data_IF_884386681760
#
_entry.id   IF_884386681760
#
_cell.length_a   1.000
_cell.length_b   1.000
_cell.length_c   1.000
_cell.angle_alpha   90.00
_cell.angle_beta   90.00
_cell.angle_gamma   90.00
#
_symmetry.space_group_name_H-M   'P 1'
#
loop_
_entity.id
_entity.type
_entity.pdbx_description
1 polymer ?
#
# COMPACT_ATOMS: atom_id res chain seq x y z
N UNK A 1 -0.70 6.66 16.37
CA UNK A 1 1.28 6.08 16.27
C UNK A 1 0.78 6.36 14.65
N UNK A 2 0.38 6.67 13.88
CA UNK A 2 0.26 6.79 12.72
C UNK A 2 0.69 8.03 12.13
N UNK A 3 2.39 8.60 12.54
CA UNK A 3 2.99 9.25 12.20
C UNK A 3 4.71 8.85 11.81
N UNK A 4 4.96 7.69 11.10
CA UNK A 4 5.91 6.68 10.91
C UNK A 4 6.12 5.63 10.64
N UNK A 5 5.48 5.80 9.45
CA UNK A 5 4.92 4.46 8.40
C UNK A 5 4.99 5.31 6.52
N UNK A 6 5.25 4.57 5.70
CA UNK A 6 4.76 4.76 4.34
C UNK A 6 3.63 4.91 3.58
N UNK A 7 3.50 5.91 2.39
CA UNK A 7 2.27 6.34 2.07
C UNK A 7 0.65 5.50 1.86
N UNK A 8 1.46 4.32 1.35
CA UNK A 8 0.99 2.96 0.80
C UNK A 8 0.59 2.46 2.34
N UNK A 9 1.01 2.21 3.22
CA UNK A 9 1.03 1.51 4.34
C UNK A 9 -0.06 2.31 5.54
N UNK A 10 -0.05 3.82 5.37
CA UNK A 10 -1.41 4.71 5.65
C UNK A 10 -2.19 4.82 5.23
N UNK A 11 -2.37 4.86 3.89
CA UNK A 11 -3.56 4.92 3.40
C UNK A 11 -4.13 3.45 3.48
N UNK A 12 -3.19 2.34 3.66
CA UNK A 12 -4.01 0.79 3.60
C UNK A 12 -4.69 0.97 5.54
N UNK A 13 -3.29 1.35 6.75
CA UNK A 13 -3.77 1.37 7.70
C UNK A 13 -4.81 2.93 8.61
N UNK A 14 -4.87 3.90 7.88
CA UNK A 14 -5.75 4.88 8.01
C UNK A 14 -6.79 4.74 6.88
N UNK A 15 -6.95 3.89 6.23
CA UNK A 15 -8.64 3.44 5.98
C UNK A 15 -9.41 2.94 6.52
N UNK A 16 -8.73 2.20 7.26
CA UNK A 16 -9.83 1.16 8.40
C UNK A 16 -10.18 1.91 9.70
N UNK A 17 -9.18 3.11 10.11
CA UNK A 17 -9.91 3.93 11.39
C UNK A 17 -10.77 4.93 10.19
N UNK A 18 -10.41 5.65 8.92
CA UNK A 18 -11.64 6.80 8.50
C UNK A 18 -12.73 5.66 8.26
N UNK A 19 -12.42 4.76 7.57
CA UNK A 19 -13.75 3.65 7.55
C UNK A 19 -14.52 3.49 8.68
N UNK A 20 -14.13 3.69 9.44
CA UNK A 20 -14.63 3.04 11.23
C UNK A 20 -15.32 4.40 11.63
N UNK A 21 -14.63 5.58 11.53
CA UNK A 21 -14.87 6.95 12.00
C UNK A 21 -16.07 7.43 10.85
N UNK A 22 -16.10 7.27 9.67
CA UNK A 22 -16.87 7.18 8.80
C UNK A 22 -18.76 6.97 8.93
N UNK A 23 -18.07 5.24 9.54
CA UNK A 23 -19.55 4.36 9.82
C UNK A 23 -19.46 4.81 10.94
N UNK A 24 -19.37 4.79 11.95
CA UNK A 24 -19.79 5.99 13.01
C UNK A 24 -20.62 7.44 12.85
N UNK A 25 -20.21 7.96 12.37
CA UNK A 25 -20.31 9.35 11.69
C UNK A 25 -21.61 9.72 11.04
N UNK A 26 -22.06 8.42 10.37
CA UNK A 26 -22.99 8.06 9.59
C UNK A 26 -22.61 8.66 7.81
N UNK A 27 -21.30 9.34 7.51
CA UNK A 27 -20.64 9.63 6.82
C UNK A 27 -20.49 8.69 5.35
N UNK A 28 -20.52 8.93 4.52
CA UNK A 28 -20.49 7.86 2.92
C UNK A 28 -19.05 7.70 2.80
N UNK A 29 -18.44 6.29 3.20
CA UNK A 29 -17.21 6.17 3.03
C UNK A 29 -16.61 6.45 1.30
N UNK A 30 -17.45 6.40 0.69
CA UNK A 30 -17.33 6.67 -0.76
C UNK A 30 -16.46 7.98 -0.54
N UNK A 31 -17.19 9.39 0.03
CA UNK A 31 -16.46 10.80 0.05
C UNK A 31 -14.95 10.70 0.51
N UNK A 32 -15.40 9.63 1.36
CA UNK A 32 -13.68 9.66 2.13
C UNK A 32 -12.64 8.67 1.02
N UNK A 33 -12.62 8.00 0.17
CA UNK A 33 -11.81 7.42 -0.46
C UNK A 33 -11.77 8.94 -1.64
N UNK A 34 -13.18 9.39 -2.12
CA UNK A 34 -12.99 10.72 -2.79
C UNK A 34 -12.18 11.61 -2.07
N UNK A 35 -12.11 12.00 -0.90
CA UNK A 35 -11.36 13.16 -0.63
C UNK A 35 -9.96 12.62 -0.36
N UNK A 36 -9.34 11.34 -0.40
CA UNK A 36 -8.17 10.80 -0.20
C UNK A 36 -7.38 11.31 -1.62
N UNK A 37 -8.75 10.68 -2.85
CA UNK A 37 -7.87 10.94 -3.97
C UNK A 37 -8.41 12.27 -4.41
N UNK A 38 -8.78 13.05 -3.82
CA UNK A 38 -8.95 14.55 -4.25
C UNK A 38 -7.96 15.59 -3.56
N UNK A 39 -7.39 15.07 -2.74
CA UNK A 39 -6.12 15.39 -1.57
C UNK A 39 -4.94 15.32 -1.94
N UNK A 40 -4.93 14.11 -2.96
CA UNK A 40 -3.72 13.91 -3.68
C UNK A 40 -3.94 14.55 -5.05
N UNK A 41 -5.04 15.23 -5.67
CA UNK A 41 -5.32 15.88 -6.92
C UNK A 41 -6.36 17.08 -7.09
N UNK A 42 -5.80 18.15 -6.13
CA UNK A 42 -6.84 19.01 -5.88
C UNK A 42 -6.88 19.86 -7.23
N UNK A 43 -8.09 19.91 -7.76
CA UNK A 43 -8.46 20.53 -9.39
C UNK A 43 -9.60 20.42 -8.95
N UNK A 44 -10.98 21.03 -8.47
CA UNK A 44 -12.33 21.50 -7.68
C UNK A 44 -12.91 20.19 -7.68
N UNK A 45 -13.86 20.05 -6.48
CA UNK A 45 -14.91 19.98 -6.39
C UNK A 45 -15.67 20.33 -5.14
N UNK A 46 -16.81 21.02 -5.62
CA UNK A 46 -17.78 21.44 -4.60
C UNK A 46 -19.12 20.73 -4.63
N UNK A 47 -19.02 20.30 -3.34
CA UNK A 47 -20.69 19.91 -3.17
C UNK A 47 -20.48 19.04 -1.51
N UNK A 48 -21.78 20.04 -0.76
CA UNK A 48 -22.66 19.88 0.23
C UNK A 48 -22.50 19.23 1.42
N UNK A 49 -21.61 18.68 1.82
CA UNK A 49 -20.84 17.78 2.96
C UNK A 49 -19.50 18.05 3.62
N UNK A 50 -19.71 19.51 4.23
CA UNK A 50 -17.96 20.38 3.84
C UNK A 50 -17.35 19.91 5.00
N UNK A 51 -18.13 19.77 6.71
CA UNK A 51 -17.20 19.84 8.04
C UNK A 51 -16.12 18.89 8.15
N UNK A 52 -17.11 17.44 7.60
CA UNK A 52 -15.65 16.37 8.38
C UNK A 52 -15.03 15.90 7.13
N UNK A 53 -15.53 16.14 5.90
CA UNK A 53 -14.73 16.11 4.57
C UNK A 53 -13.35 16.74 4.52
N UNK A 54 -13.61 18.07 5.04
CA UNK A 54 -12.19 19.03 5.27
C UNK A 54 -11.37 18.89 6.20
N UNK A 55 -11.70 17.96 7.38
CA UNK A 55 -10.68 17.81 8.37
C UNK A 55 -10.16 16.47 7.86
N UNK A 56 -10.63 15.84 7.55
CA UNK A 56 -10.04 14.39 6.60
C UNK A 56 -8.97 14.92 5.82
N UNK A 57 -9.34 15.63 4.27
CA UNK A 57 -8.42 16.31 3.29
C UNK A 57 -7.02 17.11 4.41
N UNK A 58 -7.30 17.67 5.59
CA UNK A 58 -6.30 18.65 6.47
C UNK A 58 -5.44 17.13 6.63
N UNK A 59 -6.50 16.09 7.48
CA UNK A 59 -5.69 15.18 7.91
C UNK A 59 -4.21 14.34 7.04
N UNK A 60 -4.93 14.03 5.79
CA UNK A 60 -4.35 13.27 4.75
C UNK A 60 -3.15 13.80 4.26
N UNK A 61 -3.34 15.47 4.25
CA UNK A 61 -2.41 16.70 3.78
C UNK A 61 -1.33 16.60 4.30
N UNK A 62 -1.14 16.85 5.69
CA UNK A 62 -0.54 17.13 6.85
C UNK A 62 0.41 15.58 6.81
N UNK A 63 -0.35 14.46 6.84
CA UNK A 63 0.15 13.31 6.76
C UNK A 63 1.55 12.76 5.69
N UNK A 64 0.68 13.00 4.27
CA UNK A 64 1.24 12.78 3.02
C UNK A 64 3.06 14.11 3.30
N UNK A 65 2.68 15.28 3.90
CA UNK A 65 4.09 15.63 3.89
C UNK A 65 4.96 15.65 5.06
N UNK A 66 4.44 14.90 6.15
CA UNK A 66 4.97 14.22 7.26
C UNK A 66 6.05 12.95 6.93
N UNK A 67 5.29 12.29 6.29
CA UNK A 67 5.73 11.15 5.58
C UNK A 67 7.45 11.33 5.12
N UNK A 68 7.50 12.30 4.29
CA UNK A 68 8.99 13.19 3.71
C UNK A 68 10.09 13.17 4.66
N UNK A 69 9.70 13.36 5.82
CA UNK A 69 10.55 13.56 6.92
C UNK A 69 11.11 12.27 7.42
N UNK A 70 10.94 10.98 7.10
CA UNK A 70 11.75 9.73 7.32
C UNK A 70 11.92 8.76 6.35
N UNK A 71 12.90 8.12 6.54
CA UNK A 71 13.57 7.22 5.23
C UNK A 71 12.42 6.20 4.84
N UNK A 72 11.66 5.80 5.41
CA UNK A 72 11.07 4.31 5.24
C UNK A 72 9.85 5.17 4.74
N UNK A 73 9.35 6.88 4.70
CA UNK A 73 8.31 6.88 4.72
C UNK A 73 7.81 6.80 3.18
N UNK A 74 9.07 6.55 2.40
CA UNK A 74 7.98 6.62 1.40
C UNK A 74 9.31 5.91 0.33
N UNK A 75 8.63 4.65 -0.24
CA UNK A 75 9.79 4.31 -1.31
C UNK A 75 10.94 4.65 -2.14
N UNK A 76 10.26 6.44 -2.24
CA UNK A 76 11.27 7.17 -3.60
C UNK A 76 12.64 6.86 -2.04
N UNK A 77 11.99 8.12 -0.80
CA UNK A 77 13.29 8.23 0.21
C UNK A 77 14.51 7.17 -0.02
N UNK A 78 13.60 6.10 0.05
CA UNK A 78 14.16 4.69 0.48
C UNK A 78 15.29 4.39 -1.21
N UNK A 79 14.91 4.84 -2.06
CA UNK A 79 15.94 4.57 -3.26
C UNK A 79 16.83 5.90 -3.46
N UNK A 80 16.99 6.84 -3.26
CA UNK A 80 17.62 7.92 -3.03
C UNK A 80 18.59 7.75 -1.93
N UNK A 81 18.24 7.25 -0.77
CA UNK A 81 18.94 7.06 0.18
C UNK A 81 19.73 5.60 0.26
N UNK A 82 19.79 4.58 -0.15
CA UNK A 82 20.22 3.86 -0.66
C UNK A 82 21.16 3.68 -1.69
N UNK A 83 20.78 4.30 -2.74
CA UNK A 83 21.63 4.62 -3.94
C UNK A 83 22.86 5.65 -3.65
N UNK A 84 22.84 6.39 -2.81
CA UNK A 84 23.60 7.31 -2.26
C UNK A 84 24.21 6.72 -0.36
N UNK A 85 24.21 5.57 -0.08
CA UNK A 85 24.48 5.51 1.11
C UNK A 85 24.09 6.37 2.51
N UNK A 86 23.12 7.38 2.43
CA UNK A 86 22.39 8.00 3.30
C UNK A 86 22.03 6.94 4.50
N UNK A 87 22.31 7.27 5.62
CA UNK A 87 21.67 6.70 6.87
C UNK A 87 20.59 7.03 7.71
N UNK A 88 19.98 6.18 8.10
CA UNK A 88 18.48 6.59 8.25
C UNK A 88 18.13 7.90 8.92
N UNK A 89 19.54 8.17 9.82
CA UNK A 89 19.40 9.94 10.92
C UNK A 89 19.77 10.37 10.01
N UNK A 90 20.89 10.57 9.08
CA UNK A 90 21.16 11.69 8.66
C UNK A 90 20.44 11.87 7.58
N UNK A 91 19.25 11.09 6.70
CA UNK A 91 18.32 11.32 6.06
C UNK A 91 17.42 12.30 6.92
N UNK A 92 16.80 11.42 8.06
CA UNK A 92 16.14 12.36 8.52
C UNK A 92 15.97 13.27 9.52
N UNK A 93 17.56 13.49 9.52
CA UNK A 93 17.71 15.23 10.27
C UNK A 93 18.10 16.31 8.74
N UNK A 94 18.30 15.67 7.78
CA UNK A 94 18.46 16.37 6.65
C UNK A 94 16.78 16.88 6.11
N UNK A 95 16.23 15.72 6.18
CA UNK A 95 14.50 16.51 5.27
C UNK A 95 13.52 16.95 7.02
N UNK A 96 13.72 16.89 8.23
CA UNK A 96 13.47 17.40 9.38
C UNK A 96 12.85 18.75 8.82
N UNK A 97 13.68 19.96 8.32
CA UNK A 97 13.42 21.17 8.67
C UNK A 97 12.57 21.27 7.48
N UNK A 98 12.57 20.85 6.19
CA UNK A 98 11.72 20.85 5.39
C UNK A 98 10.95 20.79 5.06
N UNK A 99 10.54 19.12 5.51
CA UNK A 99 8.95 18.74 6.05
C UNK A 99 8.33 19.46 7.14
N UNK A 100 9.09 20.11 8.16
CA UNK A 100 8.06 20.97 9.02
C UNK A 100 8.29 22.30 8.12
N UNK A 101 8.51 23.06 7.49
CA UNK A 101 8.63 24.44 7.05
C UNK A 101 7.16 23.99 5.69
N UNK A 102 7.26 22.64 5.13
CA UNK A 102 5.87 22.34 4.21
C UNK A 102 4.73 21.96 4.74
N UNK A 103 5.31 21.61 6.13
CA UNK A 103 3.60 21.32 6.80
C UNK A 103 3.22 22.73 7.58
N UNK A 104 4.15 23.94 7.84
CA UNK A 104 3.56 24.90 8.69
C UNK A 104 3.20 25.55 7.15
N UNK A 105 3.40 25.74 6.28
CA UNK A 105 2.97 26.18 4.82
C UNK A 105 1.78 25.53 4.76
N UNK A 106 1.38 24.51 4.57
CA UNK A 106 0.26 23.69 4.15
C UNK A 106 -0.59 24.02 5.05
N UNK A 107 -0.79 23.81 6.55
CA UNK A 107 -1.09 24.54 7.54
C UNK A 107 -2.10 25.83 7.61
N UNK A 108 -0.87 26.86 6.84
CA UNK A 108 -1.36 28.54 6.93
C UNK A 108 -2.45 28.74 5.45
N UNK A 109 -1.72 27.92 4.50
CA UNK A 109 -2.73 27.80 3.25
C UNK A 109 -3.48 27.52 3.31
N UNK A 110 -3.88 26.36 4.18
CA UNK A 110 -5.56 25.77 4.44
C UNK A 110 -6.13 26.76 5.43
N UNK A 111 -5.48 27.00 6.45
CA UNK A 111 -6.49 28.41 6.98
C UNK A 111 -6.61 29.42 6.80
N UNK A 112 -6.10 29.76 5.63
CA UNK A 112 -6.60 30.83 4.32
C UNK A 112 -8.18 30.33 4.16
N UNK A 113 -7.60 29.62 3.45
CA UNK A 113 -8.69 29.15 2.07
C UNK A 113 -9.77 28.23 2.37
N UNK A 114 -9.92 27.82 3.88
CA UNK A 114 -11.26 26.72 4.51
C UNK A 114 -11.14 28.16 5.98
N UNK A 115 -10.86 29.25 6.20
CA UNK A 115 -11.27 30.02 7.48
C UNK A 115 -12.26 30.42 7.68
N UNK A 116 -13.99 29.87 6.48
CA UNK A 116 -14.84 29.93 6.52
C UNK A 116 -15.76 28.51 6.91
N UNK A 117 -14.89 27.77 6.38
CA UNK A 117 -15.46 26.23 6.16
C UNK A 117 -15.07 25.22 7.81
N UNK A 118 -14.29 25.80 8.38
CA UNK A 118 -13.93 25.12 9.54
C UNK A 118 -15.14 25.21 10.68
N UNK A 119 -15.24 24.04 11.08
CA UNK A 119 -16.42 24.07 12.10
C UNK A 119 -15.39 24.14 13.30
N UNK A 120 -15.78 25.25 14.72
CA UNK A 120 -15.16 25.41 15.48
C UNK A 120 -15.39 24.59 16.88
N UNK A 121 -16.32 23.47 16.59
CA UNK A 121 -16.37 22.44 17.36
C UNK A 121 -16.19 20.84 16.79
N UNK A 122 -16.12 20.30 17.32
CA UNK A 122 -16.02 18.76 16.90
C UNK A 122 -16.44 18.11 17.64
N UNK A 123 -17.56 17.61 17.38
CA UNK A 123 -18.44 16.09 17.78
C UNK A 123 -17.71 15.43 18.09
N UNK A 124 -17.07 14.77 19.04
CA UNK A 124 -16.56 13.40 19.59
C UNK A 124 -17.40 12.27 19.16
N UNK A 125 -17.13 11.22 18.68
CA UNK A 125 -17.71 9.95 18.17
C UNK A 125 -18.44 9.58 19.83
N UNK A 126 -19.30 9.21 19.55
CA UNK A 126 -20.30 8.38 21.17
C UNK A 126 -19.68 7.23 21.48
N UNK A 127 -18.52 6.43 20.35
CA UNK A 127 -17.99 5.02 20.61
C UNK A 127 -16.79 5.55 21.22
N UNK A 128 -16.40 4.86 22.66
CA UNK A 128 -15.17 4.66 23.17
C UNK A 128 -14.04 3.93 22.03
N UNK A 129 -12.80 4.77 21.65
CA UNK A 129 -12.07 4.19 21.20
C UNK A 129 -11.44 2.78 21.41
N UNK A 130 -11.42 2.64 22.60
CA UNK A 130 -11.05 1.79 23.36
C UNK A 130 -12.02 0.40 23.08
N UNK A 131 -13.21 0.54 22.67
CA UNK A 131 -14.04 -0.55 22.59
C UNK A 131 -13.88 -1.34 20.88
N UNK A 132 -13.30 -0.46 20.14
CA UNK A 132 -13.19 -0.57 18.65
C UNK A 132 -12.18 -1.68 18.41
N UNK A 133 -11.20 -1.97 19.52
CA UNK A 133 -9.67 -2.69 19.33
C UNK A 133 -10.38 -4.27 19.31
N UNK A 134 -10.97 -4.76 18.09
CA UNK A 134 -11.24 -6.23 18.21
C UNK A 134 -10.10 -7.02 19.07
N UNK A 135 -8.73 -7.14 18.59
CA UNK A 135 -8.05 -7.45 19.26
C UNK A 135 -6.70 -6.53 20.40
N UNK A 136 -6.84 -6.32 21.68
CA UNK A 136 -6.42 -5.33 22.37
C UNK A 136 -4.69 -5.54 22.39
N UNK A 137 -4.79 -6.77 22.92
CA UNK A 137 -3.02 -7.67 23.03
C UNK A 137 -2.57 -7.52 21.55
N UNK A 138 -2.90 -7.69 20.91
CA UNK A 138 -2.08 -7.90 19.56
C UNK A 138 -1.80 -6.56 18.53
N UNK A 139 -2.82 -6.00 18.94
CA UNK A 139 -2.48 -4.37 18.50
C UNK A 139 -1.05 -3.63 19.55
N UNK A 140 -1.36 -3.97 21.23
CA UNK A 140 -0.04 -3.86 21.99
C UNK A 140 1.21 -4.50 21.68
N UNK A 141 1.27 -5.43 21.44
CA UNK A 141 2.15 -6.11 20.75
C UNK A 141 2.54 -5.79 19.26
N UNK A 142 2.09 -6.00 18.67
CA UNK A 142 2.51 -4.93 16.93
C UNK A 142 2.96 -3.35 17.10
N UNK A 143 2.66 -3.20 18.19
CA UNK A 143 2.76 -1.84 18.28
C UNK A 143 4.14 -1.77 18.88
N UNK A 144 4.22 -2.41 20.29
CA UNK A 144 6.15 -2.36 20.60
C UNK A 144 6.91 -2.98 19.44
N UNK A 145 6.33 -3.96 18.52
CA UNK A 145 6.83 -4.17 17.66
C UNK A 145 7.82 -3.49 16.31
N UNK A 146 6.77 -2.80 16.01
CA UNK A 146 7.10 -1.90 15.35
C UNK A 146 7.78 -0.55 16.23
N UNK A 147 7.94 0.04 17.14
CA UNK A 147 8.89 0.37 17.72
C UNK A 147 9.94 -0.07 18.24
N UNK A 148 10.17 -1.08 18.20
CA UNK A 148 11.70 -2.02 18.01
C UNK A 148 11.83 -2.00 17.29
N UNK A 149 11.69 -2.33 15.74
CA UNK A 149 12.37 -2.37 14.92
C UNK A 149 12.33 -0.78 14.34
N UNK A 150 11.87 0.19 14.74
CA UNK A 150 12.26 1.48 14.57
C UNK A 150 13.24 2.01 15.04
N UNK A 151 13.65 1.82 16.61
CA UNK A 151 14.45 1.68 17.46
C UNK A 151 16.20 0.92 16.80
N UNK A 152 15.45 0.11 16.46
CA UNK A 152 17.00 -1.15 16.01
C UNK A 152 16.90 -0.51 14.23
N UNK A 153 16.43 0.12 13.46
CA UNK A 153 16.68 0.82 12.79
C UNK A 153 17.39 2.12 12.59
N UNK A 154 17.36 2.64 13.94
CA UNK A 154 17.82 3.96 14.19
C UNK A 154 19.52 3.23 14.86
N UNK A 155 19.61 1.72 15.70
CA UNK A 155 20.78 1.63 16.47
C UNK A 155 21.44 1.45 15.12
N UNK A 156 20.74 0.35 14.03
CA UNK A 156 22.15 -0.20 13.13
C UNK A 156 22.31 0.97 12.12
N UNK A 157 21.83 2.10 12.19
CA UNK A 157 22.09 3.36 10.90
C UNK A 157 23.82 3.65 11.04
N UNK A 158 24.53 3.25 12.32
CA UNK A 158 25.92 3.01 12.53
C UNK A 158 26.79 2.31 11.45
N UNK A 159 26.10 1.06 11.45
CA UNK A 159 26.43 -0.12 10.81
C UNK A 159 26.65 -0.23 9.41
N UNK A 160 25.73 0.45 8.46
CA UNK A 160 25.18 0.65 7.40
C UNK A 160 24.81 -1.01 6.93
N UNK A 161 24.09 -1.48 7.98
CA UNK A 161 23.35 -2.44 7.39
C UNK A 161 21.82 -2.32 6.55
N UNK A 162 21.72 -2.69 5.55
CA UNK A 162 20.14 -2.76 4.84
C UNK A 162 19.35 -2.49 5.59
N UNK A 163 18.09 -2.25 5.03
CA UNK A 163 16.77 -1.71 5.32
C UNK A 163 16.09 -2.99 5.50
N UNK A 164 15.92 -3.37 4.84
CA UNK A 164 15.36 -4.99 4.43
C UNK A 164 16.29 -5.96 5.59
N UNK A 165 17.23 -6.14 5.66
CA UNK A 165 17.47 -6.75 6.55
C UNK A 165 17.07 -6.81 8.25
N UNK A 166 17.24 -5.72 8.79
CA UNK A 166 16.37 -4.86 9.70
C UNK A 166 14.71 -5.42 10.05
N UNK A 167 14.20 -4.43 8.94
CA UNK A 167 12.69 -4.87 8.84
C UNK A 167 11.70 -6.29 8.69
N UNK A 168 13.07 -6.93 8.03
CA UNK A 168 12.29 -8.43 7.72
C UNK A 168 11.78 -9.29 8.44
N UNK A 169 13.14 -9.69 9.45
CA UNK A 169 12.84 -10.51 10.77
C UNK A 169 11.33 -9.79 12.13
N UNK A 170 11.49 -8.33 11.64
CA UNK A 170 10.48 -7.98 12.87
C UNK A 170 8.74 -8.39 11.80
N UNK A 171 8.57 -8.04 10.27
CA UNK A 171 7.53 -8.34 9.75
C UNK A 171 7.77 -10.13 9.50
N UNK A 172 8.27 -11.20 9.63
CA UNK A 172 8.27 -12.34 10.12
C UNK A 172 7.19 -12.82 11.40
N UNK A 173 8.13 -12.46 12.16
CA UNK A 173 7.52 -12.07 13.63
C UNK A 173 6.24 -11.89 13.71
N UNK A 174 5.71 -10.61 13.12
CA UNK A 174 4.64 -10.30 13.61
C UNK A 174 3.12 -11.18 12.27
N UNK A 175 3.86 -11.45 11.55
CA UNK A 175 3.12 -12.70 10.78
C UNK A 175 3.02 -14.16 11.53
N UNK A 176 4.15 -14.60 11.95
CA UNK A 176 3.82 -15.48 13.16
C UNK A 176 3.36 -15.53 13.63
N UNK A 177 3.59 -14.36 14.63
CA UNK A 177 2.13 -14.15 15.92
C UNK A 177 0.98 -14.34 15.52
N UNK A 178 0.43 -13.77 13.75
CA UNK A 178 -0.96 -13.90 13.62
C UNK A 178 -1.38 -15.28 13.27
N UNK A 179 -0.54 -15.73 12.72
CA UNK A 179 -0.93 -17.48 12.18
C UNK A 179 -1.16 -17.81 13.85
N UNK A 180 -0.01 -17.82 15.13
CA UNK A 180 -0.15 -18.66 15.93
C UNK A 180 -1.76 -17.91 16.63
N UNK A 181 -2.14 -16.93 16.68
CA UNK A 181 -3.29 -16.76 16.97
C UNK A 181 -4.62 -16.80 16.54
N UNK A 182 -4.33 -17.32 14.85
CA UNK A 182 -5.48 -17.53 13.99
C UNK A 182 -5.91 -19.09 14.52
N UNK A 183 -4.31 -19.96 14.65
CA UNK A 183 -4.35 -21.48 15.10
C UNK A 183 -5.20 -21.76 16.53
N UNK A 184 -4.34 -20.99 17.79
CA UNK A 184 -5.32 -20.51 18.98
C UNK A 184 -6.64 -20.80 19.20
N UNK A 185 -7.08 -19.61 17.97
CA UNK A 185 -8.58 -18.96 18.33
C UNK A 185 -9.46 -19.90 18.02
N UNK A 186 -8.90 -21.08 16.92
CA UNK A 186 -9.53 -22.28 16.06
C UNK A 186 -9.33 -23.07 17.34
N UNK A 187 -8.46 -23.66 17.73
CA UNK A 187 -8.30 -24.55 19.15
C UNK A 187 -9.46 -24.19 19.92
N UNK A 188 -9.85 -23.26 20.32
CA UNK A 188 -10.38 -22.97 21.18
C UNK A 188 -11.80 -23.11 20.72
N UNK A 189 -12.27 -22.57 19.58
CA UNK A 189 -13.70 -22.88 18.92
C UNK A 189 -14.27 -24.34 19.06
N UNK A 190 -12.98 -25.16 18.54
CA UNK A 190 -13.08 -26.95 18.55
C UNK A 190 -13.65 -27.51 19.93
N UNK A 191 -12.76 -26.98 21.02
CA UNK A 191 -12.76 -27.29 22.34
C UNK A 191 -14.10 -27.02 22.75
N UNK A 192 -14.40 -25.55 22.32
CA UNK A 192 -16.11 -25.22 22.82
C UNK A 192 -17.35 -26.06 21.79
N UNK A 193 -17.07 -26.36 21.09
CA UNK A 193 -17.97 -27.26 20.47
C UNK A 193 -18.18 -28.44 21.08
N UNK A 194 -16.93 -29.07 21.09
CA UNK A 194 -16.79 -30.74 21.92
C UNK A 194 -17.55 -30.73 23.11
N UNK A 195 -17.18 -29.79 23.45
CA UNK A 195 -18.06 -29.46 25.34
C UNK A 195 -19.32 -29.53 24.89
N UNK A 196 -19.73 -28.65 24.10
CA UNK A 196 -21.15 -28.48 24.36
C UNK A 196 -21.91 -29.25 24.12
N UNK A 197 -21.48 -30.21 22.32
CA UNK A 197 -21.76 -31.61 22.62
C UNK A 197 -22.09 -32.90 22.91
N UNK A 198 -20.50 -32.95 24.39
CA UNK A 198 -20.99 -33.34 25.16
C UNK A 198 -22.19 -33.30 26.12
N UNK A 199 -22.56 -32.17 26.35
CA UNK A 199 -23.58 -31.79 27.19
C UNK A 199 -24.82 -31.79 26.72
N UNK A 200 -24.81 -32.01 25.51
CA UNK A 200 -26.63 -31.94 24.25
C UNK A 200 -26.13 -33.37 24.49
N UNK A 201 -25.68 -34.06 24.27
CA UNK A 201 -25.83 -35.84 24.70
C UNK A 201 -25.98 -36.27 25.93
N UNK A 202 -25.71 -35.95 26.82
CA UNK A 202 -25.90 -35.53 28.34
C UNK A 202 -27.49 -35.43 28.36
N UNK A 203 -28.33 -34.26 28.04
CA UNK A 203 -29.59 -33.86 28.26
C UNK A 203 -30.66 -35.01 27.21
N UNK A 204 -30.12 -34.95 26.12
CA UNK A 204 -30.44 -36.33 24.69
C UNK A 204 -30.95 -37.48 25.68
N UNK A 205 -30.26 -38.49 26.77
CA UNK A 205 -30.66 -39.43 27.27
C UNK A 205 -32.12 -39.41 27.49
N UNK A 206 -33.23 -38.39 27.84
CA UNK A 206 -34.16 -38.41 28.56
C UNK A 206 -35.15 -38.20 27.84
N UNK A 207 -35.12 -38.37 26.07
CA UNK A 207 -35.94 -38.07 25.55
C UNK A 207 -36.67 -39.51 24.86
N UNK A 208 -38.39 -39.67 25.47
CA UNK A 208 -38.61 -40.96 24.73
C UNK A 208 -38.87 -41.16 23.13
N UNK A 209 -38.50 -42.57 22.94
CA UNK A 209 -38.66 -43.02 21.93
C UNK A 209 -39.93 -42.87 20.99
N UNK A 210 -40.54 -41.71 21.02
CA UNK A 210 -42.21 -41.42 19.89
C UNK A 210 -41.71 -40.47 18.96
N UNK A 211 -41.80 -40.61 17.85
CA UNK A 211 -41.35 -39.63 16.16
C UNK A 211 -40.02 -39.75 15.91
N UNK A 212 -39.55 -40.95 15.65
CA UNK A 212 -38.74 -41.11 14.34
C UNK A 212 -39.30 -42.22 13.50
N UNK A 213 -40.94 -42.16 12.82
CA UNK A 213 -41.49 -42.85 11.79
C UNK A 213 -42.21 -41.43 11.39
N UNK A 214 -41.72 -40.49 10.08
CA UNK A 214 -42.40 -40.01 9.33
C UNK A 214 -41.13 -38.67 8.37
N UNK A 215 -40.32 -38.71 8.12
CA UNK A 215 -39.43 -38.49 7.30
C UNK A 215 -38.81 -39.29 5.79
N UNK A 216 -40.15 -39.96 4.94
CA UNK A 216 -39.30 -40.32 3.89
C UNK A 216 -40.25 -39.81 3.43
N UNK A 217 -39.93 -39.10 1.90
CA UNK A 217 -40.24 -39.04 0.62
C UNK A 217 -40.12 -37.19 0.63
N UNK A 218 -39.76 -36.75 -0.20
CA UNK A 218 -39.44 -36.49 -1.61
C UNK A 218 -38.44 -36.28 -2.27
N UNK A 219 -37.92 -36.98 -3.08
CA UNK A 219 -36.87 -37.00 -4.20
C UNK A 219 -37.13 -36.45 -5.30
N UNK A 220 -37.02 -35.32 -6.10
CA UNK A 220 -37.58 -34.65 -7.47
C UNK A 220 -36.65 -34.91 -8.21
N UNK A 221 -36.67 -35.82 -9.17
CA UNK A 221 -35.48 -35.29 -10.19
C UNK A 221 -35.99 -34.29 -11.02
N UNK A 222 -35.30 -33.66 -11.57
CA UNK A 222 -35.54 -32.96 -13.18
C UNK A 222 -35.04 -33.35 -14.60
N UNK A 223 -35.78 -34.30 -15.07
CA UNK A 223 -35.94 -34.15 -16.92
C UNK A 223 -35.37 -32.98 -17.84
N UNK A 224 -34.69 -32.76 -18.05
CA UNK A 224 -35.16 -32.44 -19.49
C UNK A 224 -34.30 -32.41 -20.49
N UNK A 225 -34.44 -32.56 -21.90
CA UNK A 225 -33.85 -32.42 -23.04
C UNK A 225 -33.66 -31.77 -23.80
N UNK A 226 -32.49 -31.48 -24.39
CA UNK A 226 -32.36 -30.23 -25.56
C UNK A 226 -31.08 -30.55 -26.14
N UNK A 227 -31.00 -31.13 -27.46
CA UNK A 227 -30.36 -30.38 -29.00
C UNK A 227 -28.86 -30.04 -28.84
N UNK A 228 -28.38 -31.76 -28.84
CA UNK A 228 -27.00 -31.28 -29.69
C UNK A 228 -27.36 -30.96 -31.32
N UNK A 229 -26.52 -29.60 -31.79
CA UNK A 229 -26.13 -29.02 -32.91
C UNK A 229 -25.24 -29.87 -33.63
N UNK A 230 -25.46 -30.88 -34.61
CA UNK A 230 -24.05 -31.53 -35.04
C UNK A 230 -23.61 -30.28 -36.17
N UNK A 231 -22.47 -29.99 -35.98
CA UNK A 231 -21.67 -28.60 -36.56
C UNK A 231 -20.84 -29.74 -37.61
N UNK A 232 -20.98 -29.89 -39.05
CA UNK A 232 -20.30 -30.69 -39.86
C UNK A 232 -18.97 -29.92 -40.34
N UNK A 233 -18.09 -30.82 -39.58
CA UNK A 233 -16.54 -30.52 -39.60
C UNK A 233 -15.44 -31.38 -41.16
N UNK A 234 -15.59 -30.81 -41.95
CA UNK A 234 -15.34 -31.30 -43.51
C UNK A 234 -14.18 -30.15 -43.58
N UNK A 235 -12.94 -30.64 -43.65
CA UNK A 235 -11.59 -29.83 -43.69
C UNK A 235 -10.75 -28.88 -42.40
N UNK A 236 -10.35 -29.34 -41.95
CA UNK A 236 -8.68 -29.22 -41.02
C UNK A 236 -8.09 -30.15 -41.67
N UNK A 237 -6.87 -29.59 -41.94
CA UNK A 237 -5.19 -30.43 -42.24
C UNK A 237 -5.22 -30.60 -40.65
N UNK A 238 -4.34 -31.81 -40.19
CA UNK A 238 -3.67 -32.61 -39.08
C UNK A 238 -2.92 -31.75 -38.36
N UNK A 239 -2.34 -31.05 -38.86
CA UNK A 239 -1.49 -30.02 -38.40
C UNK A 239 -2.33 -28.73 -37.50
N UNK A 240 -3.73 -28.04 -37.92
CA UNK A 240 -4.81 -27.30 -37.39
C UNK A 240 -5.17 -28.16 -35.97
N UNK A 241 -5.58 -29.56 -36.39
CA UNK A 241 -6.23 -30.03 -34.90
C UNK A 241 -4.94 -30.59 -33.90
N UNK A 242 -3.71 -30.28 -34.30
CA UNK A 242 -2.51 -30.38 -33.41
C UNK A 242 -2.41 -29.51 -32.46
N UNK A 243 -2.74 -27.96 -32.93
CA UNK A 243 -2.64 -26.82 -32.20
C UNK A 243 -3.61 -26.29 -31.92
N UNK A 244 -5.14 -26.90 -31.98
CA UNK A 244 -6.33 -27.00 -31.99
C UNK A 244 -6.27 -27.64 -30.42
N UNK A 245 -5.65 -29.35 -30.26
CA UNK A 245 -5.45 -29.98 -29.14
C UNK A 245 -4.56 -29.46 -28.06
N UNK A 246 -3.65 -28.43 -28.42
CA UNK A 246 -2.49 -27.92 -27.52
C UNK A 246 -3.41 -27.17 -26.73
N UNK A 247 -3.85 -26.13 -27.86
CA UNK A 247 -4.50 -24.44 -26.89
C UNK A 247 -5.68 -25.39 -26.39
N UNK A 248 -6.13 -26.32 -26.34
CA UNK A 248 -7.15 -26.67 -25.47
C UNK A 248 -6.75 -27.56 -24.21
N UNK A 249 -5.84 -28.28 -24.20
CA UNK A 249 -5.24 -28.55 -23.25
C UNK A 249 -4.50 -27.57 -22.23
N UNK A 250 -3.74 -26.92 -22.69
CA UNK A 250 -3.12 -25.46 -22.27
C UNK A 250 -4.04 -24.77 -21.65
N UNK A 251 -5.42 -24.83 -22.05
CA UNK A 251 -6.74 -23.93 -21.35
C UNK A 251 -7.21 -25.11 -20.22
N UNK A 252 -7.36 -25.87 -20.53
CA UNK A 252 -8.07 -27.20 -19.46
C UNK A 252 -6.53 -27.33 -18.22
N UNK A 253 -5.24 -27.21 -18.41
CA UNK A 253 -4.10 -27.00 -17.45
C UNK A 253 -4.19 -25.74 -16.55
N UNK A 254 -4.46 -24.50 -17.08
CA UNK A 254 -4.75 -23.19 -16.82
C UNK A 254 -6.05 -23.34 -15.76
N UNK A 255 -7.15 -24.03 -16.03
CA UNK A 255 -8.26 -23.81 -15.50
C UNK A 255 -8.69 -24.71 -13.88
N UNK A 256 -7.50 -25.71 -14.56
CA UNK A 256 -7.07 -26.98 -13.24
C UNK A 256 -6.01 -26.33 -11.83
N UNK A 257 -5.16 -25.39 -12.64
CA UNK A 257 -4.37 -24.81 -11.84
C UNK A 257 -5.34 -23.66 -10.59
N UNK A 258 -6.12 -22.98 -11.71
CA UNK A 258 -7.01 -21.68 -11.12
C UNK A 258 -7.70 -22.58 -10.18
N UNK A 259 -8.52 -23.31 -10.36
CA UNK A 259 -9.22 -24.14 -8.97
C UNK A 259 -8.89 -24.73 -7.88
N UNK A 260 -7.53 -25.06 -8.30
CA UNK A 260 -6.41 -25.34 -6.89
C UNK A 260 -6.33 -24.45 -6.36
N UNK A 261 -5.75 -23.04 -7.04
CA UNK A 261 -5.47 -22.07 -5.96
C UNK A 261 -6.58 -21.31 -5.73
N UNK A 262 -8.06 -21.39 -6.04
CA UNK A 262 -9.26 -21.07 -5.51
C UNK A 262 -9.26 -21.96 -4.31
N UNK A 263 -9.06 -23.37 -4.30
CA UNK A 263 -9.57 -24.04 -3.34
C UNK A 263 -8.73 -23.83 -2.41
N UNK A 264 -7.63 -23.81 -2.43
CA UNK A 264 -6.31 -23.73 -1.63
C UNK A 264 -6.34 -22.11 -0.56
N UNK A 265 -6.95 -21.37 -1.52
CA UNK A 265 -7.00 -19.49 -1.01
C UNK A 265 -8.32 -20.13 0.03
N UNK A 266 -9.52 -20.09 -0.58
CA UNK A 266 -10.81 -20.92 0.32
C UNK A 266 -10.43 -21.13 1.50
N UNK A 267 -9.82 -22.41 1.53
CA UNK A 267 -8.84 -23.28 2.73
C UNK A 267 -8.07 -22.24 3.59
N UNK A 268 -7.10 -21.11 2.66
CA UNK A 268 -6.17 -20.68 3.85
C UNK A 268 -7.39 -19.38 4.56
N UNK A 269 -8.27 -19.16 4.31
CA UNK A 269 -9.09 -17.67 4.57
C UNK A 269 -10.47 -18.56 5.34
N UNK A 270 -10.51 -19.66 5.36
CA UNK A 270 -11.30 -20.27 6.29
C UNK A 270 -10.65 -20.83 8.14
N UNK A 271 -9.00 -20.97 7.46
CA UNK A 271 -8.39 -21.53 8.55
C UNK A 271 -7.23 -20.44 9.26
N UNK A 272 -7.20 -19.41 8.28
CA UNK A 272 -6.04 -18.55 8.86
C UNK A 272 -6.98 -17.36 8.16
N UNK A 273 -7.43 -16.40 9.29
CA UNK A 273 -8.55 -15.45 8.81
C UNK A 273 -7.74 -13.92 8.65
N UNK A 274 -6.48 -14.07 9.80
CA UNK A 274 -6.15 -12.60 10.64
C UNK A 274 -4.79 -12.58 9.24
N UNK A 275 -4.16 -13.90 9.47
CA UNK A 275 -2.67 -14.06 8.09
C UNK A 275 -3.24 -13.61 6.75
N UNK A 276 -3.93 -13.95 6.41
CA UNK A 276 -4.86 -14.08 5.09
C UNK A 276 -5.50 -12.58 4.58
N UNK A 277 -5.96 -12.29 5.79
CA UNK A 277 -6.42 -10.64 5.40
C UNK A 277 -5.08 -9.59 5.66
N UNK A 278 -3.77 -9.75 6.05
CA UNK A 278 -2.74 -9.36 6.27
C UNK A 278 -2.31 -9.52 4.92
N UNK A 279 -2.31 -10.88 4.09
CA UNK A 279 -1.83 -11.05 3.36
C UNK A 279 -2.25 -10.35 1.87
N UNK A 280 -3.53 -10.54 2.05
CA UNK A 280 -4.58 -10.13 0.64
C UNK A 280 -4.19 -8.38 0.92
N UNK A 281 -4.14 -7.65 2.42
CA UNK A 281 -3.88 -6.50 1.97
C UNK A 281 -2.46 -5.94 1.95
N UNK A 282 -1.54 -6.78 1.64
CA UNK A 282 0.11 -6.37 1.12
C UNK A 282 -0.37 -5.48 -0.09
N UNK A 283 0.28 -4.41 -0.92
CA UNK A 283 0.19 -3.77 -2.20
C UNK A 283 0.78 -4.74 -3.10
N UNK A 284 0.49 -5.80 -3.15
CA UNK A 284 1.53 -6.74 -3.85
C UNK A 284 1.94 -6.27 -5.56
N UNK A 285 0.89 -4.97 -6.11
CA UNK A 285 0.77 -4.64 -7.10
C UNK A 285 1.99 -3.79 -7.71
N UNK A 286 2.59 -3.17 -6.36
CA UNK A 286 3.95 -2.62 -6.29
C UNK A 286 5.20 -3.30 -6.60
N UNK A 287 4.82 -4.49 -6.34
CA UNK A 287 6.38 -4.94 -6.65
C UNK A 287 6.55 -5.29 -8.04
N UNK A 288 5.32 -5.84 -8.70
CA UNK A 288 6.18 -5.90 -10.43
C UNK A 288 6.11 -4.23 -10.73
N UNK A 289 4.81 -3.57 -10.72
CA UNK A 289 5.28 -1.94 -11.08
C UNK A 289 7.02 -1.60 -11.36
N UNK A 290 7.12 -1.54 -9.43
CA UNK A 290 8.63 -0.88 -8.97
C UNK A 290 9.96 -1.70 -10.21
N UNK A 291 9.39 -3.27 -10.09
CA UNK A 291 10.41 -4.00 -10.80
C UNK A 291 10.68 -3.61 -12.31
N UNK A 292 9.39 -3.36 -13.26
CA UNK A 292 9.22 -3.06 -14.46
C UNK A 292 10.12 -1.69 -14.59
N UNK A 293 9.58 -0.50 -13.79
CA UNK A 293 10.36 0.80 -13.57
C UNK A 293 11.57 0.62 -13.79
N UNK A 294 12.14 -0.17 -13.25
CA UNK A 294 13.69 -0.54 -13.10
C UNK A 294 14.35 -1.00 -14.19
N UNK A 295 13.50 -2.20 -15.24
CA UNK A 295 14.04 -2.51 -16.06
C UNK A 295 13.50 -1.50 -17.42
N UNK A 296 12.64 -0.74 -17.08
CA UNK A 296 12.78 0.46 -18.15
C UNK A 296 13.59 1.79 -18.16
N UNK A 297 13.89 1.59 -16.96
CA UNK A 297 15.04 2.74 -16.67
C UNK A 297 16.61 2.51 -16.87
N UNK A 298 16.54 0.75 -16.30
CA UNK A 298 18.18 0.53 -17.45
C UNK A 298 17.91 0.62 -18.95
N UNK A 299 16.64 0.02 -19.45
CA UNK A 299 16.89 -0.20 -20.72
C UNK A 299 16.75 1.02 -21.81
N UNK A 300 16.13 2.32 -20.90
CA UNK A 300 16.74 3.65 -21.23
C UNK A 300 18.01 4.09 -21.10
N UNK A 301 19.00 3.69 -20.11
CA UNK A 301 20.18 3.73 -19.80
C UNK A 301 21.18 3.44 -20.98
N UNK A 302 21.04 2.10 -21.41
CA UNK A 302 21.55 1.26 -22.30
C UNK A 302 21.50 1.98 -23.98
N UNK A 303 20.17 2.51 -24.13
CA UNK A 303 19.63 3.30 -25.60
C UNK A 303 20.40 4.87 -24.93
N UNK A 304 21.55 5.02 -24.08
CA UNK A 304 22.58 5.94 -24.11
C UNK A 304 21.53 7.68 -23.59
N UNK A 305 20.05 7.35 -23.43
CA UNK A 305 19.02 8.68 -23.06
C UNK A 305 19.74 9.41 -21.36
N UNK A 306 19.49 8.07 -20.77
CA UNK A 306 19.99 8.86 -19.89
C UNK A 306 21.51 9.76 -19.30
N UNK A 307 22.58 9.27 -20.33
CA UNK A 307 23.83 10.35 -20.57
C UNK A 307 23.53 11.72 -21.45
N UNK A 308 22.59 11.95 -22.19
CA UNK A 308 21.52 12.94 -22.88
C UNK A 308 21.16 13.67 -21.62
N UNK A 309 20.29 13.16 -20.88
CA UNK A 309 19.69 13.76 -19.54
C UNK A 309 20.48 14.15 -18.69
N UNK A 310 21.67 13.60 -18.51
CA UNK A 310 23.04 14.13 -17.21
C UNK A 310 23.28 15.03 -17.85
N UNK A 311 23.93 15.02 -19.33
CA UNK A 311 24.34 16.48 -19.81
C UNK A 311 23.02 17.32 -19.39
N UNK A 312 22.40 17.68 -19.53
CA UNK A 312 21.22 18.82 -20.16
C UNK A 312 21.04 19.15 -18.25
N UNK A 313 21.03 18.04 -17.47
CA UNK A 313 20.26 18.39 -16.14
C UNK A 313 21.38 19.21 -15.43
N UNK A 314 22.74 18.74 -15.66
CA UNK A 314 24.71 19.19 -14.94
C UNK A 314 23.94 20.69 -14.75
N UNK A 315 23.23 21.83 -15.32
CA UNK A 315 22.62 22.81 -15.17
C UNK A 315 22.24 23.26 -13.61
N UNK A 316 21.61 22.46 -13.11
CA UNK A 316 21.47 22.21 -11.83
C UNK A 316 22.54 21.85 -10.19
N UNK A 317 23.51 21.59 -11.09
CA UNK A 317 24.74 21.06 -10.50
C UNK A 317 25.51 22.80 -10.17
N UNK A 318 25.35 24.05 -10.98
CA UNK A 318 26.07 25.19 -10.43
C UNK A 318 26.37 25.55 -9.28
N UNK A 319 25.47 25.40 -8.40
CA UNK A 319 25.37 26.08 -6.68
C UNK A 319 24.59 25.37 -6.14
N UNK A 320 24.61 25.87 -5.01
CA UNK A 320 23.54 24.68 -3.87
C UNK A 320 22.11 25.44 -3.88
N UNK A 321 22.26 26.24 -4.13
CA UNK A 321 20.29 27.14 -4.39
C UNK A 321 19.72 26.38 -5.49
N UNK A 322 20.56 26.72 -6.26
CA UNK A 322 19.99 26.13 -7.64
C UNK A 322 20.37 24.42 -7.52
N UNK A 323 20.94 23.95 -7.23
CA UNK A 323 20.62 22.58 -6.73
C UNK A 323 19.18 21.96 -6.07
N UNK A 324 19.33 22.50 -4.87
CA UNK A 324 18.03 22.23 -4.27
C UNK A 324 16.60 22.64 -4.92
N UNK A 325 16.57 23.87 -5.24
CA UNK A 325 15.27 24.62 -6.02
C UNK A 325 14.61 23.59 -7.44
N UNK A 326 16.16 23.60 -8.06
CA UNK A 326 16.21 23.59 -9.68
C UNK A 326 15.74 21.90 -9.62
N UNK A 327 16.56 21.46 -8.78
CA UNK A 327 16.20 19.72 -9.06
C UNK A 327 14.85 19.28 -8.44
N UNK A 328 14.10 20.01 -7.13
CA UNK A 328 13.20 19.73 -6.93
C UNK A 328 11.77 20.61 -7.72
N UNK A 329 12.12 21.30 -8.32
CA UNK A 329 11.21 22.51 -9.60
C UNK A 329 11.01 21.03 -10.65
N UNK A 330 12.13 20.72 -11.47
CA UNK A 330 12.55 19.71 -12.11
C UNK A 330 11.71 18.13 -11.61
N UNK A 331 12.43 17.96 -10.41
CA UNK A 331 11.29 16.10 -10.76
C UNK A 331 9.99 16.68 -10.12
N UNK A 332 8.81 17.47 -9.50
CA UNK A 332 7.95 17.57 -9.22
C UNK A 332 7.21 18.02 -10.90
N UNK A 333 7.99 18.76 -11.52
CA UNK A 333 7.74 18.33 -13.27
C UNK A 333 7.61 17.07 -13.76
N UNK A 334 8.64 16.60 -13.90
CA UNK A 334 8.80 15.41 -13.98
C UNK A 334 8.38 14.22 -13.31
N UNK A 335 7.59 14.33 -12.09
CA UNK A 335 6.62 13.39 -11.41
C UNK A 335 5.25 13.23 -12.49
N UNK A 336 4.59 14.45 -12.87
CA UNK A 336 3.23 14.76 -13.53
C UNK A 336 3.38 13.66 -14.82
N UNK A 337 4.72 13.44 -15.32
CA UNK A 337 5.10 12.93 -16.43
C UNK A 337 4.97 11.28 -15.84
N UNK A 338 5.82 11.03 -15.12
CA UNK A 338 6.30 9.71 -15.25
C UNK A 338 5.91 8.78 -13.83
N UNK A 339 5.03 9.57 -12.98
CA UNK A 339 4.82 9.10 -11.53
C UNK A 339 6.16 9.45 -10.60
N UNK A 340 5.84 9.61 -9.08
CA UNK A 340 7.15 9.73 -8.38
C UNK A 340 8.18 8.63 -8.51
N UNK A 341 7.74 7.14 -8.13
CA UNK A 341 8.63 6.13 -8.14
C UNK A 341 9.64 6.66 -9.58
N UNK A 342 9.57 5.65 -10.81
CA UNK A 342 9.61 5.85 -11.85
C UNK A 342 10.98 6.97 -11.85
N UNK A 343 10.34 8.55 -11.76
CA UNK A 343 11.28 9.68 -12.05
C UNK A 343 11.77 9.36 -11.15
N UNK A 344 12.04 9.19 -9.41
CA UNK A 344 12.89 9.12 -8.55
C UNK A 344 14.02 8.03 -8.74
N UNK A 345 13.78 7.20 -10.19
CA UNK A 345 14.83 6.15 -10.21
C UNK A 345 15.63 6.83 -11.29
N UNK A 346 15.06 7.29 -12.11
CA UNK A 346 15.40 8.17 -13.77
C UNK A 346 16.72 9.26 -12.83
N UNK A 347 16.30 9.70 -11.91
CA UNK A 347 16.89 10.88 -11.25
C UNK A 347 18.05 11.01 -10.41
N UNK A 348 17.84 9.36 -10.17
CA UNK A 348 18.98 8.44 -9.28
C UNK A 348 19.91 8.25 -10.07
N UNK A 349 19.71 7.76 -11.17
CA UNK A 349 20.67 7.20 -12.24
C UNK A 349 21.29 8.22 -12.84
N UNK A 350 20.46 9.53 -13.18
CA UNK A 350 20.99 10.40 -14.37
C UNK A 350 22.19 11.02 -12.93
N UNK A 351 21.82 11.27 -12.10
CA UNK A 351 22.99 12.08 -10.66
C UNK A 351 24.06 10.68 -10.94
N UNK A 352 23.85 9.97 -10.62
CA UNK A 352 25.45 8.31 -10.84
C UNK A 352 25.93 8.83 -11.90
N UNK A 353 25.24 9.25 -13.61
CA UNK A 353 26.21 9.35 -14.74
C UNK A 353 27.08 10.17 -14.54
N UNK A 354 28.45 9.41 -15.54
CA UNK A 354 29.64 10.39 -15.36
C UNK A 354 29.49 11.55 -15.47
N UNK A 355 28.72 12.01 -16.80
CA UNK A 355 28.40 13.51 -17.37
C UNK A 355 27.89 14.41 -16.17
N UNK A 356 27.43 13.91 -15.61
CA UNK A 356 26.52 14.54 -14.23
C UNK A 356 27.19 15.20 -13.34
N UNK A 357 28.20 14.23 -12.54
CA UNK A 357 29.10 13.81 -11.67
C UNK A 357 30.39 15.29 -12.22
N UNK A 358 30.86 15.03 -13.37
CA UNK A 358 31.82 16.19 -13.77
C UNK A 358 31.30 17.46 -13.23
N UNK A 359 30.58 17.73 -13.50
CA UNK A 359 29.45 19.07 -13.28
C UNK A 359 29.57 19.12 -11.43
N UNK A 360 29.62 18.42 -10.30
CA UNK A 360 29.55 18.49 -9.12
C UNK A 360 30.95 18.54 -8.45
N UNK A 361 30.62 20.07 -8.15
CA UNK A 361 32.33 20.96 -7.03
C UNK A 361 32.31 20.37 -5.97
N UNK A 362 31.01 20.21 -5.11
CA UNK A 362 31.21 20.20 -3.72
C UNK A 362 29.91 18.94 -3.45
N UNK A 363 30.67 18.90 -2.27
CA UNK A 363 29.50 17.76 -1.38
C UNK A 363 28.26 18.62 -0.61
N UNK A 364 28.29 19.78 -0.39
CA UNK A 364 27.11 20.54 -0.02
C UNK A 364 26.34 20.48 -1.33
N UNK A 365 26.85 20.37 -2.79
CA UNK A 365 25.79 20.79 -4.21
C UNK A 365 24.95 19.64 -4.57
N UNK A 366 26.11 18.27 -3.57
CA UNK A 366 25.73 16.93 -4.48
C UNK A 366 24.56 16.98 -2.81
N UNK A 367 24.60 17.12 -1.95
CA UNK A 367 23.85 17.07 -0.49
C UNK A 367 22.40 18.12 -0.99
N UNK A 368 22.22 19.32 -1.75
CA UNK A 368 21.24 19.79 -2.42
C UNK A 368 20.43 19.33 -3.56
N UNK A 369 21.05 18.56 -4.58
CA UNK A 369 20.47 18.00 -5.19
C UNK A 369 19.44 16.56 -4.63
N UNK A 370 20.01 16.08 -4.10
CA UNK A 370 19.39 14.81 -3.30
C UNK A 370 18.19 15.62 -2.25
N UNK A 371 18.67 16.41 -1.46
CA UNK A 371 17.62 17.41 -1.07
C UNK A 371 16.27 17.57 -1.60
N UNK A 372 16.67 18.25 -2.78
CA UNK A 372 15.55 18.53 -3.87
C UNK A 372 15.34 17.65 -4.46
N UNK A 373 15.79 16.64 -4.81
CA UNK A 373 14.85 15.17 -5.51
C UNK A 373 14.01 14.56 -4.50
N UNK A 374 14.34 14.13 -3.22
CA UNK A 374 13.63 13.75 -2.16
C UNK A 374 12.61 14.84 -1.94
N UNK A 375 12.23 16.10 -1.97
CA UNK A 375 11.90 16.87 -2.05
C UNK A 375 10.73 17.29 -3.05
N UNK A 376 11.06 17.51 -3.88
CA UNK A 376 9.83 16.96 -5.46
C UNK A 376 9.23 15.58 -5.42
N UNK A 377 10.37 15.01 -5.25
CA UNK A 377 9.69 13.68 -5.58
C UNK A 377 8.35 13.57 -4.16
N UNK A 378 8.61 14.07 -3.25
CA UNK A 378 7.31 13.81 -2.52
C UNK A 378 6.24 14.69 -2.16
N UNK A 379 6.42 16.10 -2.92
CA UNK A 379 5.32 17.39 -3.21
C UNK A 379 4.88 16.80 -4.35
N UNK A 380 5.54 16.35 -5.46
CA UNK A 380 4.84 16.28 -6.20
C UNK A 380 3.18 15.27 -6.26
N UNK A 381 3.43 14.23 -5.39
CA UNK A 381 2.34 13.25 -4.96
C UNK A 381 1.12 14.26 -4.37
N UNK A 382 1.29 15.73 -4.31
CA UNK A 382 0.57 16.68 -3.82
C UNK A 382 -0.31 18.00 -4.85
N UNK A 383 0.51 17.52 -6.26
CA UNK A 383 0.19 18.33 -7.03
C UNK A 383 -1.01 17.79 -8.31
N UNK A 384 -0.89 16.95 -8.58
CA UNK A 384 -1.77 16.51 -9.70
C UNK A 384 -1.92 14.97 -9.82
N UNK A 385 -3.32 14.52 -10.62
CA UNK A 385 -4.01 13.20 -10.58
C UNK A 385 -2.62 11.96 -10.98
N UNK A 386 -1.36 12.44 -11.71
CA UNK A 386 -0.31 11.70 -12.41
C UNK A 386 0.67 11.60 -11.27
N UNK A 387 1.19 12.54 -10.21
CA UNK A 387 2.11 12.67 -9.71
C UNK A 387 2.29 11.64 -8.63
N UNK A 388 1.42 10.50 -8.45
CA UNK A 388 1.52 9.77 -7.44
C UNK A 388 0.73 8.37 -7.41
N UNK A 389 1.35 7.28 -7.33
CA UNK A 389 0.74 6.32 -7.47
C UNK A 389 -0.61 5.97 -6.76
N UNK A 390 -0.69 6.59 -6.01
CA UNK A 390 -1.92 6.79 -5.36
C UNK A 390 -2.81 7.24 -5.79
N UNK A 391 -2.45 8.36 -7.03
CA UNK A 391 -3.30 9.25 -7.94
C UNK A 391 -3.57 8.26 -9.14
N UNK A 392 -2.88 6.89 -9.39
CA UNK A 392 -3.17 6.18 -10.53
C UNK A 392 -3.84 4.90 -10.30
N UNK A 393 -3.87 4.43 -9.21
CA UNK A 393 -4.59 3.22 -8.51
C UNK A 393 -6.19 3.66 -7.94
#
# INVERSE_FOLDING_TARGET
>A
MSALTSNDVVILSATVFLCYFTRVSDIKPTAFLMSEFTTANIGNTTSSRRDNQLLIFLYVTFYCLASMALYIGNPTNVIVSEAYGISFISYSAWMLLPTLACLLLAYAMLRVLFRHDLPQHLQPPDADPRDMLIDKKGAVFCLLLLGLCLATLIGTSFVGVPVWMVTLPFAVTALVRDLCHDIEVRFRLTARHRHNDNNMSTSNTNIPLENRANLTITATQPTDSGNENVVDSTGLHAADLDIVSETVRQKQWLSKIRDNMRGFIGWATTRLPTASAVIRRLPWTVLPFSLSMFILVEGLSDAGWVGILASGLSVIAKNYVIAVFGTAGISILACQLLNNLPMTILFTRIIQHPHFMANVHSKAVMQGILLGLIMGSNLAACGTFVGSLAGIM
#
